data_IF_768980463873
#
_entry.id   IF_768980463873
#
_cell.length_a   1.000
_cell.length_b   1.000
_cell.length_c   1.000
_cell.angle_alpha   90.00
_cell.angle_beta   90.00
_cell.angle_gamma   90.00
#
_symmetry.space_group_name_H-M   'P 1'
#
loop_
_entity.id
_entity.type
_entity.pdbx_description
1 polymer ?
#
# COMPACT_ATOMS: atom_id res chain seq x y z
N UNK A 1 5.82 -16.06 10.01
CA UNK A 1 4.52 -16.55 9.85
C UNK A 1 4.28 -15.63 8.66
N UNK A 2 3.66 -16.25 7.80
CA UNK A 2 3.34 -15.78 6.21
C UNK A 2 1.44 -15.57 6.54
N UNK A 3 1.28 -14.64 6.08
CA UNK A 3 -0.44 -14.72 5.43
C UNK A 3 -0.20 -14.23 4.24
N UNK A 4 -1.01 -15.17 2.63
CA UNK A 4 -1.18 -14.93 1.63
C UNK A 4 -3.05 -14.52 1.08
N UNK A 5 -3.30 -13.36 0.62
CA UNK A 5 -4.89 -13.22 0.14
C UNK A 5 -4.57 -14.04 -1.56
N UNK A 6 -5.53 -14.95 -1.42
CA UNK A 6 -6.30 -15.74 -2.78
C UNK A 6 -7.17 -15.70 -3.19
N UNK A 7 -7.33 -15.84 -4.96
CA UNK A 7 -7.91 -15.60 -5.71
C UNK A 7 -9.26 -14.47 -5.37
N UNK A 8 -10.68 -14.98 -4.42
CA UNK A 8 -11.22 -13.84 -4.63
C UNK A 8 -11.56 -13.73 -3.17
N UNK A 9 -11.55 -15.16 -2.31
CA UNK A 9 -11.96 -15.43 -1.02
C UNK A 9 -11.43 -16.36 -0.10
N UNK A 10 -9.89 -16.27 -0.22
CA UNK A 10 -9.35 -17.51 0.75
C UNK A 10 -7.76 -16.35 1.19
N UNK A 11 -7.63 -16.70 2.36
CA UNK A 11 -7.08 -16.22 3.00
C UNK A 11 -5.89 -17.37 3.38
N UNK A 12 -4.47 -17.88 2.67
CA UNK A 12 -3.54 -18.79 3.51
C UNK A 12 -2.55 -18.35 4.53
N UNK A 13 -2.61 -18.92 5.97
CA UNK A 13 -1.65 -18.64 6.79
C UNK A 13 -0.57 -20.07 6.86
N UNK A 14 0.57 -19.40 6.77
CA UNK A 14 2.02 -20.63 6.77
C UNK A 14 2.78 -20.26 8.23
N UNK A 15 3.31 -21.15 9.00
CA UNK A 15 3.79 -21.42 9.77
C UNK A 15 3.48 -20.70 10.72
N UNK A 16 2.17 -20.54 11.07
CA UNK A 16 1.34 -19.77 12.61
C UNK A 16 1.71 -20.48 13.60
N UNK A 17 1.49 -20.25 14.52
CA UNK A 17 1.43 -20.62 16.17
C UNK A 17 -0.55 -20.53 16.63
N UNK A 18 -0.83 -21.29 17.06
CA UNK A 18 -2.17 -21.83 17.91
C UNK A 18 -2.95 -20.17 18.18
N UNK A 19 -2.02 -19.29 18.45
CA UNK A 19 -2.25 -18.25 19.10
C UNK A 19 -2.79 -16.90 17.62
N UNK A 20 -2.01 -17.16 17.21
CA UNK A 20 -2.30 -16.54 15.82
C UNK A 20 -3.05 -16.56 14.95
N UNK A 21 -3.90 -17.51 14.74
CA UNK A 21 -4.80 -18.73 13.80
C UNK A 21 -6.18 -18.12 14.77
N UNK A 22 -6.12 -18.44 15.75
CA UNK A 22 -7.50 -18.45 16.48
C UNK A 22 -7.24 -16.47 16.80
N UNK A 23 -6.32 -15.68 16.80
CA UNK A 23 -6.44 -14.18 16.73
C UNK A 23 -7.23 -13.82 15.43
N UNK A 24 -6.37 -14.78 14.34
CA UNK A 24 -6.80 -13.98 12.85
C UNK A 24 -8.29 -14.65 12.62
N UNK A 25 -8.89 -15.63 12.53
CA UNK A 25 -10.20 -16.40 12.70
C UNK A 25 -11.04 -15.63 13.63
N UNK A 26 -10.84 -14.90 14.72
CA UNK A 26 -11.81 -14.16 15.23
C UNK A 26 -11.74 -12.85 14.43
N UNK A 27 -10.72 -12.17 14.29
CA UNK A 27 -10.63 -10.66 13.10
C UNK A 27 -11.59 -10.94 12.30
N UNK A 28 -11.57 -12.23 11.50
CA UNK A 28 -12.52 -12.27 10.78
C UNK A 28 -14.00 -12.72 10.56
N UNK A 29 -14.37 -13.23 11.91
CA UNK A 29 -15.60 -13.23 12.38
C UNK A 29 -16.50 -12.00 12.87
N UNK A 30 -15.67 -11.16 13.42
CA UNK A 30 -15.86 -10.04 14.39
C UNK A 30 -15.93 -9.03 13.11
N UNK A 31 -14.97 -8.77 11.86
CA UNK A 31 -15.32 -7.86 11.21
C UNK A 31 -15.67 -8.03 9.69
N UNK A 32 -16.20 -9.54 9.13
CA UNK A 32 -16.50 -9.92 8.44
C UNK A 32 -18.00 -10.93 7.77
N UNK A 33 -19.07 -9.58 7.63
CA UNK A 33 -20.04 -9.97 7.71
C UNK A 33 -21.06 -11.41 7.94
N UNK A 34 -20.64 -11.91 6.61
CA UNK A 34 -20.65 -13.17 6.34
C UNK A 34 -19.47 -14.19 6.48
N UNK A 35 -19.07 -14.14 7.19
CA UNK A 35 -18.19 -15.20 8.25
C UNK A 35 -17.26 -15.84 7.39
N UNK A 36 -16.49 -16.94 8.10
CA UNK A 36 -16.05 -18.12 7.33
C UNK A 36 -16.72 -19.18 6.74
N UNK A 37 -16.72 -19.71 5.49
CA UNK A 37 -17.56 -20.30 5.04
C UNK A 37 -16.82 -21.84 5.34
N UNK A 38 -15.80 -21.94 5.17
CA UNK A 38 -14.81 -23.22 5.51
C UNK A 38 -13.05 -23.02 5.89
N UNK A 39 -12.68 -23.76 6.51
CA UNK A 39 -11.32 -23.98 7.18
C UNK A 39 -10.91 -25.29 7.00
N UNK A 40 -10.05 -25.24 6.87
CA UNK A 40 -8.59 -26.92 6.20
C UNK A 40 -6.92 -26.76 6.53
N UNK A 41 -6.99 -27.77 7.08
CA UNK A 41 -5.23 -27.32 6.91
C UNK A 41 -5.10 -28.03 5.59
N UNK A 42 -4.17 -26.89 4.96
CA UNK A 42 -3.22 -27.39 3.97
C UNK A 42 -2.19 -28.49 3.82
N UNK A 43 -0.87 -28.09 4.53
CA UNK A 43 0.50 -29.12 4.76
C UNK A 43 1.18 -28.50 5.87
N UNK A 44 1.70 -29.44 6.12
CA UNK A 44 2.77 -28.66 7.52
C UNK A 44 1.79 -27.77 8.41
N UNK A 45 2.02 -26.92 8.65
CA UNK A 45 1.71 -25.65 9.96
C UNK A 45 1.02 -24.51 8.50
N UNK A 46 0.10 -24.91 7.48
CA UNK A 46 -0.33 -24.38 6.85
C UNK A 46 -1.97 -24.49 6.86
N UNK A 47 -2.55 -23.37 7.05
CA UNK A 47 -4.05 -23.22 6.97
C UNK A 47 -4.62 -22.64 6.16
N UNK A 48 -6.19 -22.90 6.00
CA UNK A 48 -6.54 -21.86 5.11
C UNK A 48 -7.79 -21.61 5.43
N UNK A 49 -8.47 -20.08 5.41
CA UNK A 49 -9.70 -19.68 5.24
C UNK A 49 -10.26 -19.37 4.31
N UNK A 50 -10.99 -19.92 3.75
CA UNK A 50 -12.14 -19.58 3.11
C UNK A 50 -13.06 -18.61 3.88
N UNK A 51 -13.51 -17.05 3.41
CA UNK A 51 -14.70 -16.42 3.43
C UNK A 51 -15.52 -16.32 2.92
N UNK A 52 -16.66 -16.46 3.13
CA UNK A 52 -17.75 -16.45 2.33
C UNK A 52 -17.78 -14.82 1.46
N UNK A 53 -18.62 -15.38 0.42
CA UNK A 53 -18.36 -14.13 -0.88
C UNK A 53 -17.47 -13.72 -1.45
N UNK A 54 -17.07 -12.58 -1.80
CA UNK A 54 -15.95 -12.06 -2.35
C UNK A 54 -14.63 -11.15 -2.32
N UNK A 55 -14.41 -10.97 -1.12
CA UNK A 55 -13.84 -10.08 -0.55
C UNK A 55 -12.29 -9.72 -1.14
N UNK A 56 -11.97 -10.39 -2.14
CA UNK A 56 -10.67 -9.82 -2.85
C UNK A 56 -11.10 -9.85 -4.00
N UNK A 57 -12.29 -9.74 -4.24
CA UNK A 57 -12.38 -9.36 -6.08
C UNK A 57 -13.21 -7.78 -6.23
N UNK A 58 -13.01 -7.06 -7.12
CA UNK A 58 -13.62 -5.95 -7.72
C UNK A 58 -15.71 -6.30 -7.57
N UNK A 59 -16.11 -5.74 -5.96
CA UNK A 59 -17.11 -6.21 -6.10
C UNK A 59 -17.62 -4.24 -5.01
N UNK A 60 -19.08 -4.18 -4.73
CA UNK A 60 -19.32 -2.91 -4.24
C UNK A 60 -18.57 -1.89 -3.29
N UNK A 61 -18.57 -0.38 -3.03
CA UNK A 61 -18.08 0.20 -2.59
C UNK A 61 -17.80 -0.36 -0.96
N UNK A 62 -19.06 -0.51 -0.66
CA UNK A 62 -19.48 -1.44 1.12
C UNK A 62 -18.38 -2.53 1.34
N UNK A 63 -18.35 -3.51 0.17
CA UNK A 63 -17.58 -4.20 0.35
C UNK A 63 -16.10 -4.69 0.11
N UNK A 64 -16.08 -3.63 -0.13
CA UNK A 64 -14.09 -3.16 -0.15
C UNK A 64 -14.08 -2.60 1.27
N UNK A 65 -14.80 -1.70 1.84
CA UNK A 65 -14.17 -0.89 2.99
C UNK A 65 -14.38 -2.54 4.15
N UNK A 66 -15.10 -3.26 4.07
CA UNK A 66 -15.41 -4.16 4.87
C UNK A 66 -13.92 -4.77 4.68
N UNK A 67 -13.70 -5.37 3.52
CA UNK A 67 -12.82 -6.13 3.54
C UNK A 67 -11.35 -5.56 3.58
N UNK A 68 -10.99 -4.38 3.52
CA UNK A 68 -9.59 -3.22 3.80
C UNK A 68 -9.99 -3.41 5.69
N UNK A 69 -11.11 -3.03 6.21
CA UNK A 69 -11.41 -3.45 7.57
C UNK A 69 -10.52 -4.59 8.17
N UNK A 70 -11.21 -5.75 7.43
CA UNK A 70 -11.14 -6.93 8.19
C UNK A 70 -9.82 -7.08 8.28
N UNK A 71 -8.78 -6.60 6.59
CA UNK A 71 -7.38 -6.49 7.19
C UNK A 71 -6.86 -5.77 8.16
N UNK A 72 -6.78 -4.75 8.16
CA UNK A 72 -6.77 -3.70 9.66
C UNK A 72 -6.82 -4.51 10.39
N UNK A 73 -8.24 -4.92 10.89
CA UNK A 73 -8.12 -5.36 12.36
C UNK A 73 -7.45 -6.92 12.57
N UNK A 74 -7.21 -7.95 11.56
CA UNK A 74 -6.03 -8.83 11.66
C UNK A 74 -5.13 -8.40 11.78
N UNK A 75 -4.43 -7.19 11.40
CA UNK A 75 -3.26 -6.82 11.13
C UNK A 75 -2.86 -5.80 12.62
N UNK A 76 -3.77 -5.33 13.02
CA UNK A 76 -4.02 -4.82 14.61
C UNK A 76 -3.46 -6.26 15.33
N UNK A 77 -4.35 -6.85 15.46
CA UNK A 77 -4.70 -8.13 16.16
C UNK A 77 -3.13 -8.72 16.23
N UNK A 78 -2.80 -9.20 15.28
CA UNK A 78 -1.35 -10.10 15.40
C UNK A 78 -0.27 -8.94 15.86
N UNK A 79 -0.22 -7.22 15.56
CA UNK A 79 0.63 -6.57 16.01
C UNK A 79 0.36 -6.60 17.56
N UNK A 80 -0.88 -6.64 17.98
CA UNK A 80 -1.23 -6.79 19.88
C UNK A 80 -0.03 -8.09 20.79
N UNK A 81 -0.20 -9.24 19.62
CA UNK A 81 0.60 -10.14 20.22
C UNK A 81 2.00 -10.72 19.64
N UNK A 82 2.65 -9.83 19.35
CA UNK A 82 3.85 -9.47 18.93
C UNK A 82 4.41 -9.58 17.55
N UNK A 83 3.43 -10.03 16.82
CA UNK A 83 3.79 -10.34 15.73
C UNK A 83 3.63 -8.83 14.37
N UNK A 84 4.94 -8.66 13.85
CA UNK A 84 5.42 -7.61 13.15
C UNK A 84 5.32 -8.06 11.60
N UNK A 85 4.76 -7.18 10.77
CA UNK A 85 5.07 -7.34 9.53
C UNK A 85 6.58 -6.42 8.63
N UNK A 86 7.44 -7.79 8.13
CA UNK A 86 8.26 -7.22 7.61
C UNK A 86 8.12 -6.67 6.42
N UNK A 87 7.45 -7.36 5.41
CA UNK A 87 7.51 -6.84 3.92
C UNK A 87 6.20 -7.25 3.32
N UNK A 88 5.28 -7.22 2.24
CA UNK A 88 4.66 -7.42 1.54
C UNK A 88 4.95 -7.69 0.09
N UNK A 89 4.61 -8.49 -0.65
CA UNK A 89 5.41 -9.12 -2.40
C UNK A 89 3.82 -9.93 -2.58
N UNK A 90 4.06 -9.42 -4.41
CA UNK A 90 3.35 -10.28 -5.08
C UNK A 90 3.97 -11.65 -5.43
N UNK A 91 3.41 -13.15 -4.88
CA UNK A 91 4.25 -14.39 -4.98
C UNK A 91 4.40 -14.98 -6.28
N UNK A 92 3.05 -15.27 -6.48
CA UNK A 92 2.27 -15.84 -7.47
C UNK A 92 1.94 -14.93 -9.30
N UNK A 93 2.67 -15.53 -9.80
CA UNK A 93 1.95 -14.97 -11.80
C UNK A 93 0.32 -15.25 -11.55
N UNK A 94 -0.53 -16.03 -10.73
CA UNK A 94 -1.87 -16.30 -10.74
C UNK A 94 -2.10 -16.60 -9.47
N UNK A 95 -3.71 -15.94 -9.61
CA UNK A 95 -4.46 -15.73 -8.66
C UNK A 95 -3.74 -15.11 -7.28
N UNK A 96 -2.65 -15.12 -6.95
CA UNK A 96 -2.29 -14.00 -5.51
C UNK A 96 -2.94 -12.65 -5.86
N UNK A 97 -3.18 -12.28 -4.08
CA UNK A 97 -3.33 -10.23 -4.31
C UNK A 97 -2.22 -10.26 -3.85
N UNK A 98 -1.93 -10.48 -2.40
CA UNK A 98 -0.61 -10.26 -1.73
C UNK A 98 -0.28 -11.48 -0.43
N UNK A 99 0.98 -11.02 -0.38
CA UNK A 99 1.93 -12.18 0.01
C UNK A 99 2.42 -11.04 1.29
N UNK A 100 2.54 -11.44 3.01
CA UNK A 100 2.32 -10.65 4.09
C UNK A 100 3.18 -11.53 5.02
N UNK A 101 4.69 -11.12 5.50
CA UNK A 101 5.79 -11.77 6.14
C UNK A 101 5.84 -11.01 7.10
N UNK A 102 5.76 -12.15 8.37
CA UNK A 102 5.44 -11.17 9.81
C UNK A 102 6.80 -12.13 10.35
N UNK A 103 7.65 -11.67 11.35
CA UNK A 103 8.38 -11.82 12.48
C UNK A 103 7.79 -11.55 13.95
N UNK A 104 8.18 -12.82 14.79
CA UNK A 104 8.14 -12.77 15.82
C UNK A 104 8.34 -11.59 16.64
N UNK A 105 8.28 -10.75 17.36
CA UNK A 105 9.03 -9.91 18.62
C UNK A 105 8.33 -10.25 19.80
N UNK A 106 9.73 -10.18 20.41
CA UNK A 106 9.39 -10.89 21.57
C UNK A 106 8.58 -10.05 22.98
N UNK A 107 8.43 -8.20 22.67
CA UNK A 107 7.00 -7.45 23.21
C UNK A 107 5.57 -7.56 22.82
N UNK A 108 5.11 -7.97 23.65
CA UNK A 108 3.64 -7.81 23.36
C UNK A 108 3.18 -6.43 23.77
N UNK A 109 2.57 -5.75 23.03
CA UNK A 109 1.90 -4.39 23.04
C UNK A 109 0.53 -4.25 23.18
N UNK A 110 0.24 -4.41 24.91
CA UNK A 110 -1.07 -3.97 25.38
C UNK A 110 -1.95 -2.42 24.97
N UNK A 111 -1.64 -1.87 23.87
CA UNK A 111 -1.92 -0.88 23.45
C UNK A 111 -1.88 -0.78 22.27
N UNK A 112 -2.61 -0.82 21.19
CA UNK A 112 -2.86 -0.63 19.86
C UNK A 112 -3.42 0.03 19.16
N UNK A 113 -3.12 1.09 19.16
CA UNK A 113 -4.60 1.51 17.83
C UNK A 113 -4.62 0.91 16.34
N UNK A 114 -6.07 1.26 16.40
CA UNK A 114 -6.41 0.71 14.35
C UNK A 114 -5.46 1.34 14.00
N UNK A 115 -5.07 0.20 13.16
CA UNK A 115 -4.47 0.70 11.76
C UNK A 115 -5.32 1.46 11.09
N UNK A 116 -4.43 2.68 10.28
CA UNK A 116 -5.10 3.40 9.48
C UNK A 116 -5.10 3.04 8.06
N UNK A 117 -6.07 2.74 7.20
CA UNK A 117 -5.93 2.24 5.91
C UNK A 117 -6.39 3.43 4.89
N UNK A 118 -5.50 4.14 3.79
CA UNK A 118 -5.56 4.35 2.45
C UNK A 118 -5.96 3.79 1.58
N UNK A 119 -6.71 3.73 1.22
CA UNK A 119 -7.06 3.28 0.18
C UNK A 119 -7.56 3.48 -1.05
N UNK A 120 -7.40 3.50 -2.34
CA UNK A 120 -7.53 3.49 -3.69
C UNK A 120 -8.79 3.21 -4.20
N UNK A 121 -9.97 3.99 -3.89
CA UNK A 121 -10.87 3.15 -4.89
C UNK A 121 -11.66 3.96 -5.86
N UNK A 122 -11.88 2.94 -7.25
CA UNK A 122 -12.73 3.92 -8.19
C UNK A 122 -10.87 4.64 -9.25
N UNK A 123 -11.57 5.22 -9.95
CA UNK A 123 -11.04 6.18 -10.60
C UNK A 123 -10.27 7.21 -9.73
N UNK A 124 -11.15 7.75 -9.02
CA UNK A 124 -11.23 8.87 -8.23
C UNK A 124 -11.98 9.09 -6.86
N UNK A 125 -11.58 7.99 -6.19
CA UNK A 125 -12.09 7.98 -4.61
C UNK A 125 -10.87 7.85 -3.66
N UNK A 126 -10.12 8.51 -2.74
CA UNK A 126 -9.94 7.83 -1.23
C UNK A 126 -11.12 7.04 -0.57
N UNK A 127 -10.63 5.85 0.06
CA UNK A 127 -11.43 5.57 0.80
C UNK A 127 -10.81 5.23 1.98
N UNK A 128 -10.51 5.71 3.29
CA UNK A 128 -9.74 5.85 4.40
C UNK A 128 -10.77 5.20 5.16
N UNK A 129 -9.95 4.63 6.33
CA UNK A 129 -10.61 3.31 7.34
C UNK A 129 -10.02 3.70 8.65
N UNK A 130 -10.60 3.74 9.35
CA UNK A 130 -9.71 4.21 11.01
C UNK A 130 -9.55 5.26 11.12
N UNK A 131 -9.44 6.68 10.34
CA UNK A 131 -9.01 7.66 10.49
C UNK A 131 -9.42 8.19 11.62
N UNK A 132 -8.87 8.60 12.41
CA UNK A 132 -9.08 9.55 13.46
C UNK A 132 -9.73 10.85 13.22
N UNK A 133 -11.02 11.39 14.21
CA UNK A 133 -11.56 12.41 13.52
C UNK A 133 -10.72 13.99 13.53
N UNK A 134 -9.73 14.27 14.42
CA UNK A 134 -8.78 15.12 14.14
C UNK A 134 -8.05 15.27 12.93
N UNK A 135 -7.72 14.19 11.91
CA UNK A 135 -7.28 13.85 10.77
C UNK A 135 -7.70 14.09 9.74
N UNK A 136 -9.24 13.89 9.76
CA UNK A 136 -10.44 14.25 8.74
C UNK A 136 -9.90 15.85 8.07
N UNK A 137 -10.05 16.80 8.74
CA UNK A 137 -9.97 17.90 7.96
C UNK A 137 -8.14 18.57 7.63
N UNK A 138 -7.06 17.83 7.90
CA UNK A 138 -5.82 18.14 7.59
C UNK A 138 -5.31 17.25 6.44
N UNK A 139 -6.72 16.12 6.19
CA UNK A 139 -6.55 15.26 5.10
C UNK A 139 -7.07 15.90 3.50
N UNK A 140 -8.00 16.75 4.26
CA UNK A 140 -8.91 17.28 3.04
C UNK A 140 -8.02 18.73 2.77
N UNK A 141 -7.47 19.40 3.53
CA UNK A 141 -6.59 20.75 3.35
C UNK A 141 -5.46 19.94 2.19
N UNK A 142 -4.83 18.46 2.68
CA UNK A 142 -3.74 18.06 1.52
C UNK A 142 -4.80 17.68 0.27
N UNK A 143 -5.70 17.42 -0.16
CA UNK A 143 -6.54 17.01 -1.21
C UNK A 143 -6.76 18.80 -1.64
N UNK A 144 -7.54 19.19 -1.04
CA UNK A 144 -7.21 20.71 -1.73
C UNK A 144 -6.14 21.39 -2.43
N UNK A 145 -4.93 21.27 -1.56
CA UNK A 145 -3.90 21.58 -1.98
C UNK A 145 -2.80 21.14 -3.04
N UNK A 146 -3.20 19.93 -3.33
CA UNK A 146 -2.21 18.90 -4.12
C UNK A 146 -3.07 18.32 -5.75
N UNK A 147 -4.28 18.80 -5.21
CA UNK A 147 -4.98 17.96 -6.41
C UNK A 147 -5.70 18.99 -6.44
N UNK A 148 -5.64 19.58 -8.13
CA UNK A 148 -6.04 21.27 -7.99
C UNK A 148 -7.44 21.26 -8.65
N UNK A 149 -7.86 20.05 -9.02
CA UNK A 149 -9.47 19.76 -9.23
C UNK A 149 -10.48 20.10 -8.19
N UNK A 150 -10.12 19.48 -6.56
CA UNK A 150 -10.21 19.70 -5.58
C UNK A 150 -11.31 18.61 -4.79
N UNK A 151 -12.32 18.53 -4.15
CA UNK A 151 -13.20 17.67 -3.87
C UNK A 151 -14.64 17.70 -4.36
N UNK A 152 -15.04 16.53 -4.98
CA UNK A 152 -16.41 17.18 -5.58
C UNK A 152 -17.05 16.65 -4.72
N UNK A 153 -17.13 15.19 -3.89
CA UNK A 153 -18.21 14.77 -2.73
C UNK A 153 -17.13 14.29 -1.91
N UNK A 154 -17.68 14.38 -0.44
CA UNK A 154 -17.46 13.43 0.94
C UNK A 154 -18.10 12.95 1.33
N UNK A 155 -18.03 11.51 1.78
CA UNK A 155 -19.22 10.81 2.99
C UNK A 155 -18.14 10.45 4.08
N UNK A 156 -18.68 10.50 5.30
CA UNK A 156 -18.45 10.01 6.52
C UNK A 156 -19.18 8.74 7.19
N UNK A 157 -19.23 7.40 6.74
CA UNK A 157 -20.27 6.50 7.36
C UNK A 157 -19.57 5.25 7.63
N UNK A 158 -20.37 4.52 8.69
CA UNK A 158 -19.61 3.25 9.54
C UNK A 158 -17.97 3.06 9.69
N UNK A 159 -17.47 4.22 10.07
CA UNK A 159 -16.09 4.68 10.26
C UNK A 159 -15.05 4.82 8.87
N UNK A 160 -15.56 4.74 7.89
CA UNK A 160 -15.05 5.19 6.74
C UNK A 160 -15.24 6.34 6.07
N UNK A 161 -14.05 6.90 5.83
CA UNK A 161 -13.76 8.41 5.50
C UNK A 161 -13.87 8.05 3.59
N UNK A 162 -14.86 8.92 2.96
CA UNK A 162 -14.67 8.65 1.26
C UNK A 162 -14.50 9.77 0.77
N UNK A 163 -13.55 10.55 0.15
CA UNK A 163 -13.74 11.63 -0.81
C UNK A 163 -13.15 11.19 -2.00
N UNK A 164 -14.24 11.80 -2.58
CA UNK A 164 -14.36 11.64 -4.06
C UNK A 164 -13.93 13.16 -4.31
N UNK A 165 -12.62 13.09 -5.43
CA UNK A 165 -12.25 14.14 -6.24
C UNK A 165 -12.78 14.34 -7.58
N UNK A 166 -12.78 16.03 -8.37
CA UNK A 166 -13.17 15.56 -9.49
C UNK A 166 -12.12 15.14 -10.42
N UNK A 167 -12.37 14.44 -11.07
CA UNK A 167 -11.48 14.01 -12.63
C UNK A 167 -10.80 12.47 -11.98
N UNK A 168 -9.70 11.93 -12.37
CA UNK A 168 -9.69 10.80 -12.30
C UNK A 168 -7.98 10.38 -12.17
N UNK A 169 -7.66 10.71 -10.46
CA UNK A 169 -5.79 10.75 -10.07
C UNK A 169 -5.65 9.65 -10.35
N UNK A 170 -6.58 8.27 -10.47
CA UNK A 170 -6.07 7.22 -10.19
C UNK A 170 -6.09 6.47 -11.82
N UNK A 171 -6.52 7.39 -12.44
CA UNK A 171 -6.73 6.79 -13.87
C UNK A 171 -5.98 8.17 -14.68
N UNK A 172 -4.90 8.17 -14.68
CA UNK A 172 -4.19 9.34 -15.06
C UNK A 172 -3.44 9.46 -15.65
N UNK A 173 -2.96 10.02 -16.88
CA UNK A 173 -1.16 10.35 -17.27
C UNK A 173 -0.53 11.43 -17.10
N UNK A 174 0.63 11.64 -17.66
CA UNK A 174 1.72 13.02 -17.52
C UNK A 174 1.10 13.80 -16.29
N UNK A 175 1.01 15.30 -16.24
CA UNK A 175 1.08 16.20 -15.14
C UNK A 175 0.11 15.20 -13.99
N UNK A 176 -1.15 14.97 -14.28
CA UNK A 176 -2.06 14.11 -13.26
C UNK A 176 -1.57 13.33 -12.11
N UNK A 177 -0.93 12.64 -13.18
CA UNK A 177 -0.05 10.89 -12.93
C UNK A 177 1.00 11.57 -11.74
N UNK A 178 1.96 12.50 -11.92
CA UNK A 178 2.43 13.10 -11.38
C UNK A 178 1.62 13.86 -9.77
N UNK A 179 1.22 14.68 -9.85
CA UNK A 179 -0.19 15.23 -9.10
C UNK A 179 -0.40 14.43 -7.54
N UNK A 180 -1.09 13.14 -8.83
CA UNK A 180 -1.72 12.04 -7.95
C UNK A 180 -0.33 11.25 -7.03
N UNK A 181 0.37 11.28 -7.41
CA UNK A 181 1.74 10.88 -6.17
C UNK A 181 2.51 11.93 -5.39
N UNK A 182 2.44 13.30 -5.92
CA UNK A 182 2.74 14.22 -4.87
C UNK A 182 1.71 13.90 -3.69
N UNK A 183 0.30 14.12 -4.14
CA UNK A 183 -0.89 13.98 -2.99
C UNK A 183 -0.68 12.70 -2.14
N UNK A 184 -0.23 11.88 -2.58
CA UNK A 184 -0.20 10.29 -2.05
C UNK A 184 0.97 10.46 -0.73
N UNK A 185 1.97 11.08 -1.84
CA UNK A 185 3.10 11.02 -0.35
C UNK A 185 2.59 12.71 0.53
N UNK A 186 2.30 13.53 0.60
CA UNK A 186 1.71 14.81 1.49
C UNK A 186 0.48 13.66 2.37
N UNK A 187 -0.71 12.88 2.08
CA UNK A 187 -1.23 12.03 2.55
C UNK A 187 -0.39 11.45 3.52
N UNK A 188 0.49 10.78 2.94
CA UNK A 188 1.63 9.72 3.91
C UNK A 188 2.41 10.72 4.81
N UNK A 189 3.06 12.06 4.66
CA UNK A 189 3.77 13.17 4.98
C UNK A 189 2.79 13.98 6.22
N UNK A 190 1.42 13.65 5.99
CA UNK A 190 0.61 14.20 7.26
C UNK A 190 0.15 13.49 8.13
N UNK A 191 -0.24 12.08 7.57
CA UNK A 191 -0.23 10.67 8.94
C UNK A 191 0.95 10.89 9.38
N UNK A 192 1.89 10.81 9.06
CA UNK A 192 3.68 10.75 9.94
C UNK A 192 3.87 11.92 11.03
N UNK A 193 3.36 12.97 10.65
CA UNK A 193 3.28 14.21 11.45
C UNK A 193 2.48 14.14 12.69
N UNK A 194 1.30 13.27 12.71
CA UNK A 194 0.42 12.92 13.42
C UNK A 194 0.68 11.30 14.43
N UNK A 195 2.05 10.60 14.11
CA UNK A 195 3.00 9.82 13.98
C UNK A 195 2.38 8.62 13.57
N UNK A 196 1.30 8.68 12.57
CA UNK A 196 1.16 7.78 11.68
C UNK A 196 2.11 6.53 11.05
N UNK A 197 2.93 5.60 11.07
CA UNK A 197 3.99 5.39 10.26
C UNK A 197 3.19 4.31 9.18
N UNK A 198 3.98 4.12 8.08
CA UNK A 198 3.73 3.33 7.33
C UNK A 198 4.56 2.33 7.62
N UNK A 199 3.25 0.93 7.11
CA UNK A 199 3.63 -0.01 7.47
C UNK A 199 3.36 -1.32 6.99
N UNK A 200 2.67 -1.08 5.92
CA UNK A 200 2.80 -2.01 4.58
C UNK A 200 1.53 -1.68 3.13
N UNK A 201 1.68 -2.07 1.94
CA UNK A 201 0.58 -2.01 1.01
C UNK A 201 0.29 -3.54 1.06
N UNK A 202 -1.15 -3.56 0.71
CA UNK A 202 -1.55 -4.58 0.17
C UNK A 202 -2.55 -4.47 -0.77
N UNK A 203 -2.34 -5.43 -1.77
CA UNK A 203 -3.19 -5.85 -2.84
C UNK A 203 -4.22 -6.46 -2.82
N UNK A 204 -5.63 -5.80 -2.47
CA UNK A 204 -6.48 -6.55 -2.43
C UNK A 204 -7.88 -7.42 -3.23
N UNK A 205 -7.48 -6.67 -4.62
CA UNK A 205 -8.19 -6.55 -5.63
C UNK A 205 -7.89 -6.93 -7.23
N UNK A 206 -6.59 -7.15 -7.02
CA UNK A 206 -5.80 -6.81 -8.29
C UNK A 206 -5.68 -5.49 -9.05
N UNK A 207 -6.06 -4.76 -7.97
CA UNK A 207 -6.06 -3.48 -8.81
C UNK A 207 -4.83 -2.37 -8.11
N UNK A 208 -4.90 -1.35 -7.47
CA UNK A 208 -4.04 -0.71 -6.74
C UNK A 208 -3.93 -0.88 -5.65
N UNK A 209 -2.74 -0.97 -4.28
CA UNK A 209 -2.53 -1.41 -3.37
C UNK A 209 -3.49 -0.07 -2.05
N UNK A 210 -3.85 -0.74 -0.88
CA UNK A 210 -4.20 -0.23 -0.27
C UNK A 210 -3.01 -0.41 0.95
N UNK A 211 -2.78 1.37 1.28
CA UNK A 211 -2.06 1.54 2.83
C UNK A 211 -2.00 1.30 3.92
N UNK A 212 -1.71 0.01 4.64
CA UNK A 212 -1.85 0.55 6.49
C UNK A 212 -0.98 1.52 6.95
N UNK A 213 -1.17 1.94 7.87
CA UNK A 213 -0.37 2.78 8.64
C UNK A 213 -0.50 2.47 10.26
N UNK A 214 0.23 2.22 11.00
CA UNK A 214 0.29 1.45 12.56
C UNK A 214 0.44 3.32 13.71
N UNK A 215 -0.10 3.12 14.58
CA UNK A 215 0.37 4.68 15.13
C UNK A 215 1.72 4.47 15.73
N UNK A 216 2.64 5.29 16.13
CA UNK A 216 4.00 4.68 16.62
C UNK A 216 4.32 6.12 17.29
N UNK A 217 3.85 6.51 18.82
CA UNK A 217 3.92 7.23 20.23
C UNK A 217 5.64 7.51 20.35
N UNK A 218 6.57 7.04 19.56
CA UNK A 218 8.30 7.14 19.50
C UNK A 218 8.30 7.68 18.13
N UNK A 219 7.33 8.08 17.41
CA UNK A 219 7.99 9.57 16.17
C UNK A 219 7.36 10.43 17.18
N UNK A 220 8.72 11.76 16.48
CA UNK A 220 8.44 13.05 17.27
C UNK A 220 6.71 13.57 16.66
N UNK A 221 6.28 14.15 17.06
CA UNK A 221 5.10 14.83 16.74
C UNK A 221 5.43 16.18 15.65
N UNK A 222 4.82 16.16 14.62
CA UNK A 222 4.99 17.71 13.69
C UNK A 222 6.85 17.07 13.29
N UNK A 223 7.48 15.89 13.80
CA UNK A 223 8.68 15.49 12.86
C UNK A 223 9.02 15.72 11.16
N UNK A 224 9.46 16.89 10.75
CA UNK A 224 9.62 16.78 8.96
C UNK A 224 10.61 15.75 8.50
N UNK A 225 9.52 14.43 7.97
CA UNK A 225 9.57 13.22 7.45
C UNK A 225 10.09 14.01 5.94
N UNK A 226 10.69 13.79 5.48
CA UNK A 226 10.94 13.92 3.74
C UNK A 226 11.25 12.32 2.75
N UNK A 227 10.32 12.77 2.19
CA UNK A 227 9.64 11.46 1.30
C UNK A 227 9.99 11.79 -0.15
N UNK A 228 10.34 10.58 -1.13
CA UNK A 228 10.55 11.06 -2.26
C UNK A 228 9.65 9.94 -2.96
N UNK A 229 9.63 9.70 -4.66
CA UNK A 229 8.93 9.03 -5.17
C UNK A 229 9.60 8.54 -6.34
N UNK A 230 9.88 6.91 -6.08
CA UNK A 230 10.92 6.73 -7.63
C UNK A 230 9.52 5.82 -8.21
N UNK A 231 9.30 5.96 -9.61
CA UNK A 231 8.28 5.70 -10.30
C UNK A 231 8.63 5.00 -11.56
N UNK A 232 8.53 3.59 -11.52
CA UNK A 232 8.98 2.79 -13.00
C UNK A 232 7.84 3.08 -13.78
N UNK A 233 7.89 3.68 -15.27
CA UNK A 233 6.81 4.02 -16.02
C UNK A 233 6.97 3.65 -17.45
N UNK A 234 6.20 3.41 -18.22
CA UNK A 234 6.38 2.48 -19.56
C UNK A 234 7.02 1.31 -19.46
N UNK A 235 8.08 1.40 -20.42
CA UNK A 235 9.34 0.16 -20.71
C UNK A 235 10.53 0.68 -19.86
N UNK A 236 11.07 1.61 -19.97
CA UNK A 236 12.14 2.42 -19.80
C UNK A 236 12.50 4.00 -19.47
N UNK A 237 11.20 4.69 -18.44
CA UNK A 237 11.43 5.48 -17.80
C UNK A 237 11.00 5.45 -15.76
N UNK A 238 12.13 5.95 -15.51
CA UNK A 238 12.81 6.47 -14.34
C UNK A 238 11.97 8.02 -14.02
N UNK A 239 10.84 7.66 -13.24
CA UNK A 239 11.27 9.07 -12.83
C UNK A 239 10.72 9.47 -11.00
N UNK A 240 11.66 10.16 -10.86
CA UNK A 240 11.96 10.67 -9.39
C UNK A 240 10.82 12.02 -9.07
N UNK A 241 10.27 12.19 -8.30
CA UNK A 241 9.48 13.04 -7.63
C UNK A 241 9.40 13.70 -6.49
N UNK A 242 10.11 15.01 -6.16
CA UNK A 242 10.09 15.35 -4.30
C UNK A 242 11.04 14.44 -3.61
N UNK A 243 12.25 14.76 -4.70
CA UNK A 243 13.14 14.12 -4.28
C UNK A 243 14.41 15.57 -4.01
N UNK A 244 15.31 15.52 -3.61
CA UNK A 244 16.16 16.84 -3.51
C UNK A 244 17.57 16.45 -4.29
N UNK A 245 18.31 17.58 -5.14
CA UNK A 245 19.27 17.25 -6.60
C UNK A 245 19.96 16.58 -6.20
N UNK A 246 20.07 15.93 -5.35
CA UNK A 246 21.79 15.24 -4.43
C UNK A 246 21.27 13.56 -4.81
N UNK A 247 19.75 13.09 -4.81
CA UNK A 247 19.32 11.74 -4.74
C UNK A 247 19.13 11.73 -5.95
N UNK A 248 18.42 12.82 -7.21
CA UNK A 248 18.78 12.63 -8.21
C UNK A 248 20.12 12.41 -8.65
N UNK A 249 20.73 12.90 -8.62
CA UNK A 249 22.11 12.88 -9.23
C UNK A 249 22.89 11.27 -8.75
N UNK A 250 22.42 10.79 -7.40
CA UNK A 250 23.02 9.54 -6.84
C UNK A 250 21.81 8.83 -7.83
N UNK A 251 21.29 8.56 -8.11
CA UNK A 251 20.15 7.74 -9.17
C UNK A 251 20.64 7.92 -10.54
N UNK A 252 20.94 8.89 -10.85
CA UNK A 252 21.91 8.85 -12.21
C UNK A 252 23.14 8.70 -12.27
N UNK A 253 23.61 8.47 -11.47
CA UNK A 253 25.38 7.75 -11.37
C UNK A 253 25.32 6.30 -11.16
N UNK A 254 24.02 5.76 -10.02
CA UNK A 254 23.53 4.10 -10.41
C UNK A 254 23.04 3.62 -11.63
N UNK A 255 22.20 4.26 -12.70
CA UNK A 255 22.23 3.74 -13.76
C UNK A 255 23.31 3.66 -14.43
N UNK A 256 24.08 4.99 -14.60
CA UNK A 256 25.08 4.79 -15.42
C UNK A 256 26.23 3.61 -14.94
N UNK A 257 26.14 3.95 -13.98
CA UNK A 257 26.91 2.83 -13.47
C UNK A 257 26.59 0.93 -13.57
N UNK A 258 25.56 0.88 -13.28
CA UNK A 258 24.77 -0.61 -13.32
C UNK A 258 24.29 -0.92 -14.79
N UNK A 259 23.43 0.17 -15.59
CA UNK A 259 23.19 -0.10 -16.77
C UNK A 259 23.92 -0.13 -17.56
N UNK A 260 24.39 -1.37 -18.30
CA UNK A 260 25.80 -1.81 -19.65
C UNK A 260 25.06 -1.49 -20.87
N UNK A 261 23.86 -1.81 -20.91
CA UNK A 261 23.12 -1.62 -21.96
C UNK A 261 22.99 -0.57 -22.56
N UNK A 262 23.15 0.55 -22.31
CA UNK A 262 23.15 2.15 -23.05
C UNK A 262 23.38 3.23 -22.13
N UNK A 263 23.45 4.02 -22.09
CA UNK A 263 23.33 5.28 -21.23
C UNK A 263 21.59 5.61 -20.95
N UNK A 264 21.69 6.60 -20.18
CA UNK A 264 20.61 7.37 -20.01
C UNK A 264 20.62 8.69 -21.37
N UNK A 265 19.69 8.25 -22.19
CA UNK A 265 19.45 8.42 -23.82
C UNK A 265 19.13 9.77 -23.50
N UNK A 266 18.08 10.20 -22.36
CA UNK A 266 17.15 11.69 -22.20
C UNK A 266 17.12 11.93 -20.82
N UNK A 267 17.47 13.22 -20.50
CA UNK A 267 16.64 13.56 -18.87
C UNK A 267 16.10 15.36 -19.18
N UNK A 268 15.00 15.00 -18.28
CA UNK A 268 14.24 16.29 -18.35
C UNK A 268 13.38 16.68 -16.87
N UNK A 269 13.04 17.90 -16.97
CA UNK A 269 11.85 18.23 -16.02
C UNK A 269 10.22 17.76 -16.74
N UNK A 270 10.09 16.30 -15.97
CA UNK A 270 8.68 16.15 -16.45
C UNK A 270 7.66 16.72 -15.11
N UNK A 271 7.23 17.98 -15.60
CA UNK A 271 5.98 18.18 -14.42
C UNK A 271 6.44 18.64 -13.56
N UNK A 272 8.10 19.30 -12.63
CA UNK A 272 8.29 19.37 -11.40
C UNK A 272 8.48 17.53 -11.02
N UNK A 273 9.09 16.80 -11.73
CA UNK A 273 9.52 15.88 -11.50
C UNK A 273 10.52 15.51 -12.04
N UNK A 274 11.74 14.72 -11.76
CA UNK A 274 12.69 14.74 -12.99
C UNK A 274 12.92 13.25 -13.92
N UNK A 275 13.06 12.72 -15.23
CA UNK A 275 12.71 11.83 -15.68
C UNK A 275 13.83 11.38 -16.19
N UNK A 276 14.35 10.07 -16.32
CA UNK A 276 15.48 9.24 -16.90
C UNK A 276 14.53 8.65 -17.80
N UNK A 277 15.12 8.81 -19.22
CA UNK A 277 15.22 7.74 -20.53
C UNK A 277 16.22 6.79 -20.36
N UNK A 278 15.93 5.76 -20.08
CA UNK A 278 16.96 4.29 -20.25
C UNK A 278 17.44 3.89 -21.72
N UNK A 279 18.16 3.56 -22.04
CA UNK A 279 17.87 2.92 -23.28
C UNK A 279 17.70 1.29 -22.72
N UNK A 280 16.96 0.53 -24.05
CA UNK A 280 15.92 -0.53 -24.11
C UNK A 280 15.29 -0.61 -22.93
N UNK A 281 14.52 -1.52 -23.18
CA UNK A 281 13.19 -1.69 -22.14
C UNK A 281 13.68 -2.42 -20.48
N UNK A 282 14.46 -1.86 -19.61
CA UNK A 282 15.03 -2.31 -18.20
C UNK A 282 13.47 -3.13 -17.53
N UNK A 283 12.24 -2.07 -17.74
CA UNK A 283 11.32 -2.57 -16.80
C UNK A 283 10.42 -3.42 -17.58
N UNK A 284 10.45 -3.96 -18.85
CA UNK A 284 10.31 -5.18 -19.38
C UNK A 284 10.92 -5.98 -20.26
N UNK A 285 12.17 -6.27 -19.59
CA UNK A 285 13.23 -6.80 -20.02
C UNK A 285 13.06 -8.55 -19.57
N UNK A 286 14.14 -9.42 -20.29
CA UNK A 286 14.20 -10.80 -19.88
C UNK A 286 15.41 -11.44 -19.79
N UNK A 287 15.94 -12.50 -19.46
CA UNK A 287 17.43 -13.41 -18.84
C UNK A 287 18.66 -11.77 -18.00
N UNK A 288 19.45 -11.78 -18.61
CA UNK A 288 20.40 -10.96 -18.17
C UNK A 288 19.78 -9.55 -17.70
N UNK A 289 19.61 -8.90 -18.94
CA UNK A 289 18.21 -7.25 -18.85
C UNK A 289 17.93 -7.59 -17.13
N UNK A 290 16.91 -8.23 -17.01
CA UNK A 290 16.40 -8.21 -15.57
C UNK A 290 16.82 -8.26 -14.65
N UNK A 291 18.03 -9.05 -14.79
CA UNK A 291 19.04 -9.31 -13.46
C UNK A 291 19.64 -7.93 -13.56
N UNK A 292 20.18 -7.39 -14.59
CA UNK A 292 20.89 -5.78 -14.14
C UNK A 292 19.79 -5.17 -13.78
N UNK A 293 18.59 -5.45 -13.96
CA UNK A 293 17.52 -3.94 -14.01
C UNK A 293 17.29 -4.35 -12.19
N UNK A 294 17.33 -5.20 -11.78
CA UNK A 294 17.29 -5.74 -10.42
C UNK A 294 18.35 -4.79 -9.18
N UNK A 295 19.56 -4.82 -9.77
CA UNK A 295 20.49 -3.88 -9.57
C UNK A 295 20.79 -2.14 -9.52
N UNK A 296 19.40 -1.77 -10.58
CA UNK A 296 19.32 -0.78 -10.49
C UNK A 296 18.35 -0.54 -9.35
#
# INVERSE_FOLDING_TARGET
MCISLHHTDSITVLHHDTGALSTIRQAIVDNWPDGIQREMAICGSGWMFKVKGTPFFTCSSSSSSQARLMIAVILQKLYSIGWKIVVSCDLARFNDKSSMFLKRSPSNFSSVHPFVCVGLSSSDKLQIINLPSQLIEPLKQVVYKFWTKGIQNESYENGVLEIKMAGNPWWSTDLQSVMAKVLLQNIIATLHRFQYVYTVNVNLKSTADSLYFRYDPNVPVNGAAQFCTISLNRTDRLRVICAPDAIVNMIRGVIQTVWLHGKIQEEKDHHGSWEFKISGNPWHSCKEESVMARYM
#
